data_IF_071617200144
#
_entry.id   IF_071617200144
#
_cell.length_a   1.000
_cell.length_b   1.000
_cell.length_c   1.000
_cell.angle_alpha   90.00
_cell.angle_beta   90.00
_cell.angle_gamma   90.00
#
_symmetry.space_group_name_H-M   'P 1'
#
loop_
_entity.id
_entity.type
_entity.pdbx_description
1 polymer ?
#
# COMPACT_ATOMS: atom_id res chain seq x y z
N UNK A 1 -30.75 14.03 3.75
CA UNK A 1 -30.44 12.60 3.16
C UNK A 1 -31.13 12.93 1.65
N UNK A 2 -32.06 13.17 1.14
CA UNK A 2 -32.90 13.03 -0.19
C UNK A 2 -31.95 14.02 -1.09
N UNK A 3 -31.62 15.30 -1.00
CA UNK A 3 -30.37 15.99 -2.01
C UNK A 3 -29.16 15.28 -2.00
N UNK A 4 -28.44 14.69 -1.00
CA UNK A 4 -27.36 13.60 -0.97
C UNK A 4 -27.77 12.33 -2.31
N UNK A 5 -28.68 11.63 -2.30
CA UNK A 5 -29.11 10.75 -3.00
C UNK A 5 -29.84 11.19 -4.55
N UNK A 6 -30.13 12.87 -4.54
CA UNK A 6 -29.68 13.22 -5.98
C UNK A 6 -28.77 13.81 -6.42
N UNK A 7 -28.16 13.88 -5.83
CA UNK A 7 -26.41 14.52 -6.40
C UNK A 7 -25.90 13.20 -6.79
N UNK A 8 -26.03 12.16 -5.84
CA UNK A 8 -25.12 10.82 -6.07
C UNK A 8 -25.85 10.18 -7.44
N UNK A 9 -27.26 10.29 -7.70
CA UNK A 9 -27.83 9.83 -8.57
C UNK A 9 -27.53 10.36 -10.32
N UNK A 10 -26.96 12.12 -9.77
CA UNK A 10 -26.36 12.97 -11.21
C UNK A 10 -25.41 12.56 -11.15
N UNK A 11 -24.30 12.51 -10.55
CA UNK A 11 -22.74 11.49 -10.39
C UNK A 11 -22.60 10.67 -11.34
N UNK A 12 -23.66 9.59 -11.16
CA UNK A 12 -24.21 8.22 -11.51
C UNK A 12 -24.18 8.16 -13.32
N UNK A 13 -25.50 9.10 -13.36
CA UNK A 13 -25.61 9.07 -14.47
C UNK A 13 -24.63 9.92 -15.56
N UNK A 14 -23.48 11.32 -15.41
CA UNK A 14 -22.60 11.93 -15.83
C UNK A 14 -21.68 10.55 -16.19
N UNK A 15 -21.62 9.65 -15.70
CA UNK A 15 -20.69 8.55 -15.30
C UNK A 15 -20.81 7.58 -16.46
N UNK A 16 -22.33 7.08 -16.56
CA UNK A 16 -22.82 6.31 -17.17
C UNK A 16 -22.74 6.41 -18.98
N UNK A 17 -23.11 7.61 -18.92
CA UNK A 17 -22.97 8.00 -20.39
C UNK A 17 -22.08 7.73 -21.36
N UNK A 18 -21.61 8.29 -22.77
CA UNK A 18 -20.82 8.00 -23.49
C UNK A 18 -19.55 9.43 -23.76
N UNK A 19 -19.73 10.29 -22.74
CA UNK A 19 -18.85 11.16 -22.89
C UNK A 19 -17.32 11.05 -22.16
N UNK A 20 -17.05 10.05 -21.85
CA UNK A 20 -15.97 9.23 -21.75
C UNK A 20 -15.17 8.33 -22.29
N UNK A 21 -16.20 7.22 -23.49
CA UNK A 21 -16.21 6.62 -23.84
C UNK A 21 -15.08 6.53 -25.35
N UNK A 22 -14.92 5.39 -25.64
CA UNK A 22 -13.77 5.42 -26.62
C UNK A 22 -12.86 6.31 -26.60
N UNK A 23 -12.04 6.77 -25.24
CA UNK A 23 -10.68 7.99 -25.24
C UNK A 23 -9.63 6.92 -25.00
N UNK A 24 -8.21 6.87 -25.52
CA UNK A 24 -7.78 6.15 -25.68
C UNK A 24 -6.74 6.47 -24.54
N UNK A 25 -6.76 7.63 -23.78
CA UNK A 25 -5.38 8.19 -22.67
C UNK A 25 -6.33 7.82 -21.51
N UNK A 26 -7.41 7.93 -21.01
CA UNK A 26 -7.91 7.58 -19.58
C UNK A 26 -9.24 7.05 -19.88
N UNK A 27 -9.78 6.14 -18.78
CA UNK A 27 -11.04 5.95 -18.92
C UNK A 27 -11.56 6.16 -17.62
N UNK A 28 -13.18 6.43 -17.12
CA UNK A 28 -13.70 6.57 -15.72
C UNK A 28 -14.94 5.54 -15.78
N UNK A 29 -14.68 5.18 -14.49
CA UNK A 29 -15.20 3.54 -14.29
C UNK A 29 -16.32 3.66 -12.46
N UNK A 30 -17.04 3.81 -12.40
CA UNK A 30 -17.67 3.82 -11.54
C UNK A 30 -17.58 2.54 -10.55
N UNK A 31 -17.54 2.71 -9.48
CA UNK A 31 -16.70 1.55 -8.56
C UNK A 31 -18.24 1.57 -7.21
N UNK A 32 -19.32 0.45 -7.63
CA UNK A 32 -20.05 0.96 -6.91
C UNK A 32 -19.99 -0.03 -5.29
N UNK A 33 -18.57 -0.14 -4.56
CA UNK A 33 -18.56 -1.08 -3.57
C UNK A 33 -19.50 -0.29 -2.51
N UNK A 34 -19.62 1.26 -2.34
CA UNK A 34 -20.06 1.86 -1.32
C UNK A 34 -21.97 1.51 -1.43
N UNK A 35 -22.55 1.12 -2.31
CA UNK A 35 -24.09 1.44 -2.96
C UNK A 35 -25.02 0.73 -1.93
N UNK A 36 -24.75 -0.63 -1.90
CA UNK A 36 -25.20 -1.40 -0.33
C UNK A 36 -23.97 -2.19 0.77
N UNK A 37 -23.45 -0.78 1.45
CA UNK A 37 -22.41 -1.38 2.26
C UNK A 37 -23.28 -0.80 3.54
N UNK A 38 -22.90 -2.39 4.15
CA UNK A 38 -23.22 -1.84 5.71
C UNK A 38 -22.29 -1.45 6.77
N UNK A 39 -22.74 -0.35 7.16
CA UNK A 39 -21.46 0.23 8.28
C UNK A 39 -22.30 -0.43 9.55
N UNK A 40 -21.94 -2.02 10.45
CA UNK A 40 -22.90 -2.23 11.53
C UNK A 40 -22.96 -1.23 12.12
N UNK A 41 -24.18 -0.73 12.55
CA UNK A 41 -24.73 -0.06 13.50
C UNK A 41 -25.88 -0.41 14.07
N UNK A 42 -25.62 -1.22 15.37
CA UNK A 42 -26.17 -1.85 16.63
C UNK A 42 -24.92 -2.46 17.81
N UNK A 43 -24.20 -1.51 18.29
CA UNK A 43 -23.13 -1.82 18.97
C UNK A 43 -21.83 -1.46 17.98
N UNK A 44 -21.59 -1.06 17.28
CA UNK A 44 -20.52 -0.62 16.21
C UNK A 44 -19.49 -0.53 17.04
N UNK A 45 -18.30 -1.03 16.07
CA UNK A 45 -16.68 -1.18 16.52
C UNK A 45 -16.74 0.12 16.30
N UNK A 46 -16.19 0.64 17.45
CA UNK A 46 -15.82 2.52 16.96
C UNK A 46 -14.67 2.44 15.95
N UNK A 47 -13.62 1.47 16.15
CA UNK A 47 -12.69 1.38 15.80
C UNK A 47 -12.40 2.05 14.14
N UNK A 48 -13.86 1.88 13.81
CA UNK A 48 -14.33 2.37 12.23
C UNK A 48 -14.57 3.84 11.82
N UNK A 49 -14.54 4.53 13.15
CA UNK A 49 -14.53 6.09 13.21
C UNK A 49 -12.99 6.53 13.67
N UNK A 50 -12.86 7.84 13.15
CA UNK A 50 -11.85 8.86 14.43
C UNK A 50 -12.41 9.04 15.49
N UNK A 51 -11.59 9.82 16.61
CA UNK A 51 -12.14 10.02 17.66
C UNK A 51 -13.22 10.74 17.58
N UNK A 52 -13.37 11.71 16.85
CA UNK A 52 -14.72 12.77 16.53
C UNK A 52 -16.12 12.07 15.90
N UNK A 53 -16.08 10.97 15.48
CA UNK A 53 -17.09 10.25 15.46
C UNK A 53 -17.83 10.72 13.88
N UNK A 54 -16.74 11.41 13.22
CA UNK A 54 -17.19 11.81 12.22
C UNK A 54 -16.18 11.66 10.48
N UNK A 55 -14.95 11.40 10.91
CA UNK A 55 -14.34 11.01 10.22
C UNK A 55 -14.34 9.59 9.94
N UNK A 56 -13.85 9.06 8.74
CA UNK A 56 -13.47 7.33 8.76
C UNK A 56 -12.21 7.47 9.41
N UNK A 57 -12.03 6.04 10.18
CA UNK A 57 -10.59 5.59 10.48
C UNK A 57 -9.39 5.22 9.37
N UNK A 58 -8.47 5.16 10.02
CA UNK A 58 -7.45 4.43 9.34
C UNK A 58 -7.73 2.94 8.93
N UNK A 59 -8.33 2.13 9.62
CA UNK A 59 -9.16 0.83 9.41
C UNK A 59 -10.30 1.27 8.42
N UNK A 60 -11.32 2.10 8.79
CA UNK A 60 -12.22 2.06 7.66
C UNK A 60 -11.32 2.60 6.13
N UNK A 61 -9.99 3.33 6.18
CA UNK A 61 -9.97 3.36 4.66
C UNK A 61 -9.17 2.38 3.83
N UNK A 62 -8.23 1.26 5.17
CA UNK A 62 -8.20 0.03 4.53
C UNK A 62 -9.29 -0.80 3.75
N UNK A 63 -10.43 -0.86 4.79
CA UNK A 63 -11.63 -1.71 4.00
C UNK A 63 -12.30 -0.86 2.81
N UNK A 64 -12.29 0.07 2.46
CA UNK A 64 -12.57 0.77 1.43
C UNK A 64 -11.85 0.88 0.18
N UNK A 65 -9.94 0.76 0.33
CA UNK A 65 -9.08 0.66 -0.54
C UNK A 65 -8.98 -0.85 -1.23
N UNK A 66 -9.43 -1.91 -0.25
CA UNK A 66 -9.46 -3.71 -0.55
C UNK A 66 -10.47 -3.91 -1.66
N UNK A 67 -11.93 -2.47 -1.07
CA UNK A 67 -13.00 -2.76 -1.83
C UNK A 67 -12.98 -2.59 -3.25
N UNK A 68 -12.33 -1.35 -3.02
CA UNK A 68 -11.65 -0.52 -4.63
C UNK A 68 -10.82 -1.63 -5.34
N UNK A 69 -9.85 -1.75 -4.98
CA UNK A 69 -8.95 -2.89 -5.49
C UNK A 69 -9.77 -3.75 -5.94
N UNK A 70 -10.84 -4.53 -5.31
CA UNK A 70 -11.21 -5.72 -6.00
C UNK A 70 -12.44 -5.63 -7.11
N UNK A 71 -12.96 -4.29 -6.99
CA UNK A 71 -13.73 -4.13 -7.76
C UNK A 71 -13.04 -3.38 -9.18
N UNK A 72 -11.99 -2.71 -9.11
CA UNK A 72 -10.82 -2.54 -10.18
C UNK A 72 -10.65 -4.02 -10.94
N UNK A 73 -10.62 -5.20 -10.21
CA UNK A 73 -10.05 -6.36 -11.11
C UNK A 73 -11.29 -6.90 -11.29
N UNK A 74 -12.95 -6.83 -11.39
CA UNK A 74 -14.19 -6.94 -11.67
C UNK A 74 -14.56 -6.48 -13.05
N UNK A 75 -15.13 -7.26 -13.75
CA UNK A 75 -15.87 -6.76 -15.01
C UNK A 75 -16.75 -5.47 -14.93
N UNK A 76 -16.70 -4.36 -15.82
CA UNK A 76 -17.78 -3.89 -15.71
C UNK A 76 -19.40 -4.28 -15.83
N UNK A 77 -20.11 -3.84 -15.09
CA UNK A 77 -21.63 -5.31 -15.29
C UNK A 77 -21.65 -6.22 -13.94
N UNK A 78 -20.69 -6.41 -13.39
CA UNK A 78 -20.67 -7.57 -12.75
C UNK A 78 -19.80 -7.03 -11.32
N UNK A 79 -19.19 -5.84 -11.20
CA UNK A 79 -18.64 -5.15 -10.16
C UNK A 79 -19.61 -5.44 -9.04
N UNK A 80 -18.91 -5.50 -7.39
CA UNK A 80 -19.52 -5.82 -6.29
C UNK A 80 -19.96 -4.29 -6.07
N UNK A 81 -21.20 -4.60 -5.56
CA UNK A 81 -22.05 -3.34 -5.28
C UNK A 81 -21.78 -2.81 -3.41
N UNK A 82 -21.11 -3.77 -2.40
CA UNK A 82 -21.00 -3.99 -1.44
C UNK A 82 -19.45 -3.77 -0.47
N UNK A 83 -19.37 -3.54 0.53
CA UNK A 83 -18.19 -3.57 1.42
C UNK A 83 -17.95 -4.48 2.18
N UNK A 84 -17.29 -5.13 2.60
CA UNK A 84 -17.41 -6.32 3.57
C UNK A 84 -16.48 -5.77 4.68
N UNK A 85 -16.73 -4.84 5.79
CA UNK A 85 -15.87 -4.35 6.54
C UNK A 85 -15.33 -5.60 8.17
N UNK A 86 -14.87 -6.54 7.60
CA UNK A 86 -14.27 -7.24 8.36
C UNK A 86 -12.93 -6.85 8.27
N UNK A 87 -11.78 -7.00 9.33
CA UNK A 87 -10.46 -6.75 9.14
C UNK A 87 -9.83 -7.52 8.91
N UNK A 88 -10.16 -8.42 7.82
CA UNK A 88 -9.18 -9.94 7.19
C UNK A 88 -8.31 -9.07 5.66
N UNK A 89 -7.31 -9.82 6.00
CA UNK A 89 -6.62 -9.24 4.70
C UNK A 89 -6.50 -10.25 3.47
N UNK A 90 -6.81 -11.08 4.04
CA UNK A 90 -7.51 -12.66 2.92
C UNK A 90 -7.98 -12.09 1.78
N UNK A 91 -9.42 -11.50 2.02
CA UNK A 91 -10.16 -11.20 0.99
C UNK A 91 -9.25 -10.11 -0.06
N UNK A 92 -8.24 -9.85 -0.44
CA UNK A 92 -7.46 -8.72 -1.41
C UNK A 92 -7.43 -10.10 -2.24
N UNK A 93 -8.30 -9.31 -3.50
CA UNK A 93 -8.26 -10.66 -4.63
C UNK A 93 -6.66 -10.03 -5.23
N UNK A 94 -5.94 -11.17 -6.08
CA UNK A 94 -4.81 -11.30 -6.77
C UNK A 94 -5.12 -10.96 -8.72
N UNK A 95 -4.54 -10.46 -9.17
CA UNK A 95 -4.78 -10.13 -10.40
C UNK A 95 -4.44 -11.74 -11.16
N UNK A 96 -4.75 -11.87 -11.98
CA UNK A 96 -4.80 -13.07 -12.73
C UNK A 96 -4.26 -13.45 -14.31
N UNK A 97 -3.11 -14.29 -14.73
CA UNK A 97 -2.79 -14.08 -16.12
C UNK A 97 -4.04 -13.66 -17.21
N UNK A 98 -5.23 -14.62 -16.83
CA UNK A 98 -6.27 -14.52 -17.95
C UNK A 98 -7.20 -13.45 -17.45
N UNK A 99 -6.61 -12.03 -16.89
CA UNK A 99 -7.13 -11.31 -16.96
C UNK A 99 -6.30 -9.56 -16.18
N UNK A 100 -5.29 -9.33 -17.32
CA UNK A 100 -3.83 -8.93 -16.66
C UNK A 100 -4.17 -7.44 -16.71
N UNK A 101 -5.21 -6.98 -16.79
CA UNK A 101 -5.47 -5.47 -16.78
C UNK A 101 -6.30 -5.30 -15.78
N UNK A 102 -6.59 -3.89 -15.43
CA UNK A 102 -7.87 -3.08 -14.61
C UNK A 102 -8.79 -3.32 -15.97
N UNK A 103 -10.20 -3.34 -14.99
CA UNK A 103 -11.20 -3.73 -15.74
C UNK A 103 -12.05 -2.30 -16.71
N UNK A 104 -12.36 -1.60 -17.45
CA UNK A 104 -12.80 -0.45 -17.83
C UNK A 104 -14.03 -1.32 -18.97
N UNK A 105 -14.74 0.15 -19.69
CA UNK A 105 -15.83 -0.12 -20.30
C UNK A 105 -15.55 -1.21 -21.05
N UNK A 106 -14.32 -0.63 -21.66
CA UNK A 106 -13.42 -1.41 -23.63
C UNK A 106 -13.39 -2.94 -23.29
N UNK A 107 -12.82 -3.31 -22.06
CA UNK A 107 -12.52 -4.51 -22.08
C UNK A 107 -13.33 -5.49 -21.68
N UNK A 108 -14.56 -5.02 -20.56
CA UNK A 108 -15.47 -5.86 -19.70
C UNK A 108 -16.43 -6.50 -20.51
N UNK A 109 -16.77 -6.10 -21.79
CA UNK A 109 -17.42 -6.50 -22.80
C UNK A 109 -17.09 -7.96 -23.23
N UNK A 110 -17.91 -9.17 -23.32
CA UNK A 110 -17.51 -10.76 -23.81
C UNK A 110 -17.73 -9.84 -25.26
N UNK A 111 -16.12 -10.53 -25.73
CA UNK A 111 -16.22 -10.78 -27.16
C UNK A 111 -17.29 -12.38 -27.67
N UNK A 112 -18.38 -11.78 -28.48
CA UNK A 112 -19.05 -13.21 -29.01
C UNK A 112 -18.15 -13.96 -29.58
N UNK A 113 -18.32 -15.39 -29.35
CA UNK A 113 -17.76 -16.66 -29.81
C UNK A 113 -17.83 -16.21 -31.37
N UNK A 114 -17.26 -15.93 -32.48
CA UNK A 114 -16.84 -16.00 -33.24
C UNK A 114 -17.18 -14.32 -34.22
N UNK A 115 -16.15 -14.22 -34.81
CA UNK A 115 -15.72 -14.16 -36.01
C UNK A 115 -14.38 -13.63 -36.49
N UNK A 116 -13.71 -14.69 -36.34
CA UNK A 116 -11.96 -14.88 -36.67
C UNK A 116 -11.74 -14.71 -38.29
N UNK A 117 -12.07 -12.92 -38.36
CA UNK A 117 -11.47 -12.14 -39.81
C UNK A 117 -9.78 -12.46 -39.31
N UNK A 118 -8.79 -13.17 -40.18
CA UNK A 118 -7.58 -13.13 -39.89
C UNK A 118 -7.15 -11.66 -40.50
N UNK A 119 -7.10 -10.63 -39.98
CA UNK A 119 -6.28 -9.11 -39.86
C UNK A 119 -5.13 -9.19 -39.63
N UNK A 120 -4.11 -9.97 -40.50
CA UNK A 120 -2.63 -10.04 -40.27
C UNK A 120 -2.37 -8.16 -39.90
N UNK A 121 -2.77 -8.52 -38.75
CA UNK A 121 -1.34 -6.47 -38.39
C UNK A 121 -0.39 -7.41 -37.88
N UNK A 122 0.48 -6.99 -38.94
CA UNK A 122 1.85 -7.41 -38.30
C UNK A 122 2.29 -6.60 -36.94
N UNK A 123 2.20 -7.40 -35.49
CA UNK A 123 2.55 -6.57 -34.95
C UNK A 123 4.39 -7.11 -34.47
N UNK A 124 4.71 -6.23 -34.69
CA UNK A 124 6.55 -6.32 -34.24
C UNK A 124 6.51 -7.05 -32.56
N UNK A 125 6.83 -8.02 -32.58
CA UNK A 125 6.97 -8.46 -31.56
C UNK A 125 7.89 -7.80 -30.71
N UNK A 126 7.74 -6.84 -29.81
CA UNK A 126 8.69 -5.93 -29.20
C UNK A 126 8.65 -6.75 -27.69
N UNK A 127 9.63 -8.15 -27.69
CA UNK A 127 9.63 -8.63 -26.01
C UNK A 127 10.27 -7.14 -25.06
N UNK A 128 8.93 -6.58 -24.55
CA UNK A 128 9.05 -5.64 -23.42
C UNK A 128 8.95 -6.98 -22.61
N UNK A 129 9.98 -6.86 -21.42
CA UNK A 129 10.45 -7.83 -20.56
C UNK A 129 9.58 -7.26 -19.45
N UNK A 130 8.19 -7.85 -18.96
CA UNK A 130 7.04 -7.36 -17.87
C UNK A 130 7.96 -7.82 -17.17
N UNK A 131 8.35 -6.46 -15.87
CA UNK A 131 9.07 -6.36 -14.81
C UNK A 131 8.84 -7.48 -13.67
N UNK A 132 9.25 -8.44 -14.03
CA UNK A 132 9.14 -9.74 -12.72
C UNK A 132 8.82 -8.77 -11.35
N UNK A 133 8.04 -9.10 -10.58
CA UNK A 133 8.08 -8.13 -9.72
C UNK A 133 9.35 -8.73 -8.70
N UNK A 134 10.73 -7.88 -7.99
CA UNK A 134 11.45 -8.39 -6.90
C UNK A 134 10.88 -9.43 -6.10
N UNK A 135 11.81 -10.21 -6.15
CA UNK A 135 11.17 -11.75 -5.48
C UNK A 135 11.09 -11.17 -3.90
N UNK A 136 9.67 -11.18 -3.37
CA UNK A 136 9.53 -10.67 -1.72
C UNK A 136 10.78 -11.23 -0.96
N UNK A 137 11.69 -9.69 -0.39
CA UNK A 137 12.88 -10.62 0.17
C UNK A 137 12.14 -11.51 1.37
N UNK A 138 12.90 -12.19 1.89
CA UNK A 138 12.49 -13.03 2.91
C UNK A 138 12.93 -12.41 4.20
N UNK A 139 11.78 -13.05 5.47
CA UNK A 139 11.58 -12.07 6.53
C UNK A 139 12.94 -12.26 7.53
N UNK A 140 13.46 -12.83 7.64
CA UNK A 140 15.02 -13.13 7.60
C UNK A 140 16.09 -12.00 7.64
N UNK A 141 15.82 -10.84 6.14
CA UNK A 141 16.70 -10.56 6.06
C UNK A 141 16.52 -8.93 6.83
N UNK A 142 15.23 -8.57 6.89
CA UNK A 142 14.96 -7.27 8.53
C UNK A 142 15.49 -7.61 9.67
N UNK A 143 15.40 -8.63 10.03
CA UNK A 143 15.78 -9.73 11.52
C UNK A 143 17.32 -9.52 11.20
N UNK A 144 18.54 -10.13 10.09
CA UNK A 144 19.68 -10.36 10.40
C UNK A 144 20.19 -9.26 10.33
N UNK A 145 19.80 -7.78 9.42
CA UNK A 145 19.79 -6.47 9.38
C UNK A 145 20.20 -5.65 10.91
N UNK A 146 18.85 -6.09 11.17
CA UNK A 146 18.32 -5.36 13.32
C UNK A 146 19.69 -5.94 13.99
N UNK A 147 19.74 -7.28 13.92
CA UNK A 147 20.89 -7.84 14.35
C UNK A 147 22.33 -7.68 14.67
N UNK A 148 22.52 -7.65 13.22
CA UNK A 148 24.01 -6.89 12.95
C UNK A 148 23.95 -5.34 13.08
N UNK A 149 22.94 -4.28 13.16
CA UNK A 149 23.03 -3.47 13.69
C UNK A 149 23.12 -3.20 15.06
N UNK A 150 22.44 -3.85 15.61
CA UNK A 150 22.18 -3.72 17.20
C UNK A 150 23.56 -4.20 17.64
N UNK A 151 24.29 -5.32 17.22
CA UNK A 151 26.14 -5.75 17.59
C UNK A 151 27.08 -4.73 17.67
N UNK A 152 26.54 -4.33 15.96
CA UNK A 152 27.80 -3.26 15.92
C UNK A 152 27.46 -1.88 16.36
N UNK A 153 26.25 -1.68 17.14
CA UNK A 153 26.55 -0.34 18.15
C UNK A 153 26.39 -0.47 19.11
N UNK A 154 26.49 -1.64 19.57
CA UNK A 154 27.03 -2.31 21.22
C UNK A 154 28.54 -2.13 20.99
N UNK A 155 29.31 -2.86 19.96
CA UNK A 155 30.47 -2.98 19.71
C UNK A 155 31.44 -1.58 19.74
N UNK A 156 31.09 -0.56 19.43
CA UNK A 156 31.12 1.03 19.03
C UNK A 156 30.88 1.55 20.35
N UNK A 157 29.59 1.55 21.23
CA UNK A 157 29.76 1.93 22.79
C UNK A 157 30.84 1.17 23.36
N UNK A 158 30.80 0.10 23.44
CA UNK A 158 31.98 -0.41 24.37
C UNK A 158 33.02 0.16 23.75
N UNK A 159 33.63 0.69 22.65
CA UNK A 159 34.84 0.88 22.17
C UNK A 159 35.07 2.52 22.93
N UNK A 160 33.55 3.13 22.97
CA UNK A 160 33.88 3.99 22.98
C UNK A 160 33.96 4.77 24.77
N UNK A 161 33.53 3.76 25.02
CA UNK A 161 33.24 3.78 27.10
C UNK A 161 34.44 3.12 27.56
N UNK A 162 35.38 2.51 26.77
CA UNK A 162 36.83 1.82 27.15
C UNK A 162 38.04 3.26 26.68
N UNK A 163 37.85 3.82 25.95
CA UNK A 163 38.71 4.62 25.30
C UNK A 163 38.54 6.24 26.09
N UNK A 164 37.25 6.17 26.41
CA UNK A 164 37.27 7.32 27.70
C UNK A 164 37.24 6.95 28.90
N UNK A 165 37.40 5.51 29.80
CA UNK A 165 38.19 5.45 30.23
C UNK A 165 39.27 5.24 30.48
N UNK A 166 40.13 4.81 29.38
CA UNK A 166 41.61 4.97 29.21
C UNK A 166 42.23 6.38 29.36
N UNK A 167 41.20 7.01 28.66
CA UNK A 167 41.95 8.73 28.48
C UNK A 167 41.83 9.52 30.21
N UNK A 168 40.79 9.16 31.20
CA UNK A 168 40.35 9.67 32.04
C UNK A 168 41.35 9.27 33.23
N UNK A 169 41.80 8.03 33.02
CA UNK A 169 43.18 7.08 34.08
C UNK A 169 44.53 8.08 33.40
N UNK A 170 44.47 7.65 32.26
CA UNK A 170 46.17 8.89 31.66
C UNK A 170 46.40 9.51 32.21
N UNK A 171 45.07 10.89 32.40
CA UNK A 171 45.36 12.41 33.17
C UNK A 171 45.36 12.29 34.33
N UNK A 172 44.66 11.19 34.80
CA UNK A 172 44.99 10.77 36.50
C UNK A 172 46.44 10.70 37.12
N UNK A 173 46.98 9.42 36.00
CA UNK A 173 48.26 9.18 36.12
C UNK A 173 49.12 10.51 35.89
N UNK A 174 49.06 11.32 34.70
CA UNK A 174 49.87 12.96 34.40
C UNK A 174 49.84 13.59 35.43
N UNK A 175 48.82 14.03 35.82
CA UNK A 175 49.13 15.19 37.41
C UNK A 175 49.31 14.91 38.13
N UNK A 176 49.14 13.44 38.47
CA UNK A 176 50.22 12.70 39.57
C UNK A 176 51.81 13.17 40.02
N UNK A 177 52.25 12.52 38.44
CA UNK A 177 53.38 12.94 37.60
C UNK A 177 54.18 14.26 37.72
N UNK A 178 52.97 15.08 37.25
CA UNK A 178 54.08 16.43 37.38
C UNK A 178 54.43 17.04 38.93
N UNK A 179 53.26 16.92 39.80
CA UNK A 179 53.16 17.08 41.46
C UNK A 179 54.22 16.82 42.10
N UNK A 180 54.66 15.45 41.26
CA UNK A 180 56.24 15.15 42.03
C UNK A 180 57.64 15.75 41.02
N UNK A 181 57.83 16.52 39.99
CA UNK A 181 58.42 17.14 39.99
C UNK A 181 58.67 18.42 40.08
N UNK A 182 58.14 18.80 41.20
CA UNK A 182 57.90 20.30 41.84
C UNK A 182 58.81 20.15 42.92
N UNK A 183 59.63 19.77 43.30
CA UNK A 183 60.22 19.89 43.94
C UNK A 183 62.15 19.71 44.10
N UNK A 184 62.18 20.33 43.61
CA UNK A 184 63.96 20.45 43.38
C UNK A 184 64.86 21.94 44.04
N UNK A 185 64.95 22.00 45.51
CA UNK A 185 65.78 23.25 45.56
C UNK A 185 67.38 23.21 45.03
#
# INVERSE_FOLDING_TARGET
LEEIKRVNLEYQHLISGDRYDGKGDFAVVLQPFLHNSFIPNIGADTSFFSLDCLHISERSHAEMAIALWNNMLEPVGKKQAYNNFTYDRSKIHCPSEASPFIFTKINSLQTPPGTTTPTTSSSPTTTIPVPKCPSSIPIWVPVVVGIVSLLAGITVAWLLLSCSKCWKKSGEETDRGENMRGTNF
#
